data_IF_248754386130
#
_entry.id   IF_248754386130
#
_cell.length_a   1.000
_cell.length_b   1.000
_cell.length_c   1.000
_cell.angle_alpha   90.00
_cell.angle_beta   90.00
_cell.angle_gamma   90.00
#
_symmetry.space_group_name_H-M   'P 1'
#
loop_
_entity.id
_entity.type
_entity.pdbx_description
1 polymer ?
#
# COMPACT_ATOMS: atom_id res chain seq x y z
N UNK A 1 13.91 -1.15 7.56
CA UNK A 1 13.41 0.47 6.84
C UNK A 1 14.12 1.48 7.85
N UNK A 2 13.68 1.24 8.82
CA UNK A 2 14.10 2.33 9.82
C UNK A 2 15.62 2.82 9.71
N UNK A 3 16.69 2.23 9.71
CA UNK A 3 18.37 2.31 9.74
C UNK A 3 18.45 2.89 8.44
N UNK A 4 17.81 1.96 7.20
CA UNK A 4 18.10 3.17 5.57
C UNK A 4 17.63 4.38 5.86
N UNK A 5 16.20 4.76 6.25
CA UNK A 5 15.80 6.28 6.36
C UNK A 5 16.81 7.02 7.15
N UNK A 6 17.42 6.78 7.98
CA UNK A 6 18.38 7.52 8.85
C UNK A 6 19.89 7.76 7.92
N UNK A 7 20.13 6.44 7.36
CA UNK A 7 21.37 6.40 6.49
C UNK A 7 20.89 7.08 5.06
N UNK A 8 19.39 7.86 4.64
CA UNK A 8 19.72 8.42 3.31
C UNK A 8 19.51 9.83 4.26
N UNK A 9 18.72 9.97 5.11
CA UNK A 9 19.34 11.35 5.30
C UNK A 9 20.43 11.60 5.94
N UNK A 10 21.20 11.13 6.35
CA UNK A 10 23.00 11.04 6.59
C UNK A 10 23.68 11.83 5.23
N UNK A 11 23.00 10.68 4.29
CA UNK A 11 23.87 10.76 2.71
C UNK A 11 23.56 11.78 2.34
N UNK A 12 22.05 12.38 2.14
CA UNK A 12 21.80 13.48 1.42
C UNK A 12 21.89 14.55 2.12
N UNK A 13 21.82 14.92 3.91
CA UNK A 13 21.74 16.03 4.50
C UNK A 13 20.53 16.65 4.40
N UNK A 14 19.00 15.68 4.04
CA UNK A 14 17.75 16.36 3.64
C UNK A 14 17.02 15.33 4.31
N UNK A 15 16.05 15.71 4.35
CA UNK A 15 14.56 14.93 5.38
C UNK A 15 14.46 14.10 4.19
N UNK A 16 14.76 12.71 5.16
CA UNK A 16 14.37 11.29 3.91
C UNK A 16 12.89 11.06 4.61
N UNK A 17 12.38 10.51 3.40
CA UNK A 17 11.10 9.15 3.75
C UNK A 17 11.08 8.31 3.06
N UNK A 18 10.66 7.22 3.68
CA UNK A 18 10.22 5.88 3.56
C UNK A 18 9.07 5.30 3.70
N UNK A 19 7.72 5.27 2.90
CA UNK A 19 7.02 4.54 2.98
C UNK A 19 7.45 3.12 3.04
N UNK A 20 6.64 2.23 4.37
CA UNK A 20 7.24 0.71 3.90
C UNK A 20 6.01 -0.04 3.09
N UNK A 21 6.73 -1.08 2.17
CA UNK A 21 5.66 -1.74 1.69
C UNK A 21 4.53 -1.85 2.16
N UNK A 22 3.18 -1.19 1.95
CA UNK A 22 2.74 -2.16 1.67
C UNK A 22 2.09 -3.16 1.44
N UNK A 23 1.71 -4.46 1.96
CA UNK A 23 1.09 -5.66 1.03
C UNK A 23 0.27 -5.43 0.03
N UNK A 24 0.60 -4.40 -0.42
CA UNK A 24 -0.80 -4.90 -1.65
C UNK A 24 -1.21 -5.28 -2.42
N UNK A 25 -0.14 -6.76 -2.13
CA UNK A 25 -0.60 -7.84 -2.99
C UNK A 25 -0.89 -8.88 -2.00
N UNK A 26 -1.91 -8.45 -0.87
CA UNK A 26 -2.48 -9.68 -0.44
C UNK A 26 -3.15 -10.79 -0.94
N UNK A 27 -2.41 -11.59 -1.31
CA UNK A 27 -3.62 -12.32 -2.40
C UNK A 27 -4.27 -13.40 -1.18
N UNK A 28 -5.66 -14.09 -1.47
CA UNK A 28 -6.46 -14.84 -0.69
C UNK A 28 -5.89 -16.28 -1.52
N UNK A 29 -5.45 -16.66 -0.17
CA UNK A 29 -5.01 -17.89 -0.64
C UNK A 29 -6.18 -19.49 0.10
N UNK A 30 -7.04 -18.90 0.92
CA UNK A 30 -7.79 -20.13 1.29
C UNK A 30 -9.18 -18.90 1.91
N UNK A 31 -10.39 -19.79 1.97
CA UNK A 31 -11.45 -18.57 2.52
C UNK A 31 -12.17 -19.96 3.09
N UNK A 32 -12.68 -19.84 4.44
CA UNK A 32 -13.51 -21.29 5.49
C UNK A 32 -14.94 -20.32 5.69
N UNK A 33 -15.86 -21.16 5.54
CA UNK A 33 -17.20 -20.54 5.95
C UNK A 33 -18.08 -21.34 6.49
N UNK A 34 -17.95 -21.16 8.10
CA UNK A 34 -18.38 -22.16 8.86
C UNK A 34 -19.81 -21.43 9.60
N UNK A 35 -20.94 -22.04 9.88
CA UNK A 35 -22.04 -22.00 10.29
C UNK A 35 -22.17 -21.75 11.68
N UNK A 36 -22.55 -21.00 12.66
CA UNK A 36 -22.27 -20.48 14.21
C UNK A 36 -23.75 -20.50 14.54
N UNK A 37 -24.46 -20.30 13.74
CA UNK A 37 -26.33 -20.62 14.07
C UNK A 37 -26.90 -20.55 12.53
N UNK A 38 -28.39 -20.50 13.04
CA UNK A 38 -29.16 -20.43 12.04
C UNK A 38 -28.94 -18.95 11.31
N UNK A 39 -28.09 -17.97 11.84
CA UNK A 39 -27.99 -16.78 10.95
C UNK A 39 -27.27 -16.03 10.75
N UNK A 40 -25.80 -16.66 11.58
CA UNK A 40 -24.53 -16.22 11.84
C UNK A 40 -23.62 -17.42 10.73
N UNK A 41 -22.71 -16.76 10.27
CA UNK A 41 -21.10 -17.59 9.75
C UNK A 41 -20.34 -16.63 10.21
N UNK A 42 -19.14 -17.95 10.10
CA UNK A 42 -18.00 -17.34 10.60
C UNK A 42 -17.67 -17.86 9.12
N UNK A 43 -16.43 -16.27 8.85
CA UNK A 43 -15.18 -16.33 7.81
C UNK A 43 -14.19 -16.34 8.43
N UNK A 44 -13.54 -17.30 7.85
CA UNK A 44 -11.91 -17.89 8.17
C UNK A 44 -11.34 -16.84 7.11
N UNK A 45 -10.83 -16.07 6.89
CA UNK A 45 -10.00 -15.45 5.69
C UNK A 45 -8.12 -15.55 5.68
N UNK A 46 -7.76 -16.87 4.84
CA UNK A 46 -6.06 -17.19 4.82
C UNK A 46 -5.65 -16.27 3.85
N UNK A 47 -4.70 -15.45 3.74
CA UNK A 47 -3.94 -14.85 3.05
C UNK A 47 -2.52 -15.43 2.80
N UNK A 48 -2.26 -15.53 1.42
CA UNK A 48 -0.65 -16.01 1.10
C UNK A 48 0.32 -15.61 1.95
N UNK A 49 0.36 -14.46 2.78
CA UNK A 49 1.35 -13.83 3.87
C UNK A 49 1.46 -14.34 5.07
N UNK A 50 0.36 -15.81 5.05
CA UNK A 50 -0.14 -16.36 6.21
C UNK A 50 -0.79 -15.93 7.23
N UNK A 51 -1.62 -14.56 6.76
CA UNK A 51 -2.13 -13.82 7.75
C UNK A 51 -3.78 -14.78 7.74
N UNK A 52 -3.89 -14.74 9.19
CA UNK A 52 -5.72 -15.16 9.36
C UNK A 52 -6.29 -14.44 10.39
N UNK A 53 -7.12 -14.31 9.19
CA UNK A 53 -8.55 -13.19 9.66
C UNK A 53 -10.14 -14.00 10.12
N UNK A 54 -10.54 -13.49 11.05
CA UNK A 54 -11.91 -14.21 11.16
C UNK A 54 -12.80 -12.96 11.54
N UNK A 55 -14.11 -13.06 10.40
CA UNK A 55 -14.89 -12.09 10.43
C UNK A 55 -16.59 -12.94 10.45
N UNK A 56 -17.66 -12.31 11.29
CA UNK A 56 -18.83 -12.82 11.19
C UNK A 56 -19.82 -11.76 10.46
N UNK A 57 -20.39 -12.52 9.72
CA UNK A 57 -21.35 -12.30 9.07
C UNK A 57 -22.65 -12.58 9.93
N UNK A 58 -23.73 -11.59 9.96
CA UNK A 58 -25.09 -11.80 10.13
C UNK A 58 -25.80 -11.81 8.94
N UNK A 59 -27.33 -12.41 9.42
CA UNK A 59 -27.96 -12.72 7.88
C UNK A 59 -28.99 -11.99 8.48
N UNK A 60 -29.97 -11.49 7.36
CA UNK A 60 -31.04 -10.48 7.69
C UNK A 60 -31.98 -11.44 8.61
N UNK A 61 -33.05 -10.58 8.91
CA UNK A 61 -34.13 -11.45 10.24
C UNK A 61 -34.95 -12.42 9.21
N UNK A 62 -35.35 -13.71 9.65
CA UNK A 62 -36.07 -14.63 8.73
C UNK A 62 -35.12 -15.78 7.88
N UNK A 63 -33.98 -15.31 7.62
CA UNK A 63 -32.83 -15.66 6.70
C UNK A 63 -32.01 -17.38 7.53
N UNK A 64 -32.23 -18.17 7.34
CA UNK A 64 -31.41 -19.44 7.80
C UNK A 64 -30.41 -19.71 6.81
N UNK A 65 -29.22 -19.76 7.01
CA UNK A 65 -27.91 -20.47 6.54
C UNK A 65 -28.28 -21.62 6.33
N UNK A 66 -28.69 -22.35 4.66
CA UNK A 66 -28.35 -23.72 4.62
C UNK A 66 -26.78 -24.06 4.51
N UNK A 67 -26.67 -25.02 5.57
CA UNK A 67 -25.19 -26.08 5.19
C UNK A 67 -24.83 -26.49 3.84
N UNK A 68 -25.41 -26.59 2.89
CA UNK A 68 -25.42 -26.86 1.75
C UNK A 68 -25.07 -26.14 0.49
N UNK A 69 -25.78 -24.52 1.32
CA UNK A 69 -25.32 -23.37 0.19
C UNK A 69 -24.32 -22.85 0.60
N UNK A 70 -23.69 -22.88 1.81
CA UNK A 70 -22.26 -22.56 2.53
C UNK A 70 -21.42 -23.35 1.93
N UNK A 71 -21.22 -24.74 1.74
CA UNK A 71 -20.09 -25.20 1.37
C UNK A 71 -20.43 -25.07 -0.52
N UNK A 72 -21.22 -25.27 -1.20
CA UNK A 72 -21.40 -24.56 -2.17
C UNK A 72 -20.98 -23.02 -2.87
N UNK A 73 -21.04 -22.21 -2.01
CA UNK A 73 -20.48 -20.93 -1.96
C UNK A 73 -18.73 -20.95 -1.82
N UNK A 74 -18.67 -21.63 -0.98
CA UNK A 74 -17.28 -21.86 -0.28
C UNK A 74 -16.25 -22.28 -1.41
N UNK A 75 -16.78 -23.41 -1.84
CA UNK A 75 -15.76 -24.25 -2.97
C UNK A 75 -16.07 -22.85 -4.40
N UNK A 76 -16.68 -22.33 -5.27
CA UNK A 76 -17.39 -21.16 -5.89
C UNK A 76 -16.48 -20.11 -5.59
N UNK A 77 -16.17 -19.42 -4.28
CA UNK A 77 -15.33 -18.22 -4.34
C UNK A 77 -13.73 -18.93 -3.66
N UNK A 78 -13.39 -19.74 -3.30
CA UNK A 78 -12.16 -20.37 -3.25
C UNK A 78 -11.79 -20.10 -4.83
N UNK A 79 -12.78 -21.64 -5.86
CA UNK A 79 -12.07 -21.57 -7.09
C UNK A 79 -11.90 -20.14 -7.51
N UNK A 80 -12.89 -18.92 -7.58
CA UNK A 80 -12.54 -18.22 -8.43
C UNK A 80 -11.40 -17.58 -7.64
N UNK A 81 -11.44 -16.90 -6.80
CA UNK A 81 -10.35 -16.12 -5.72
C UNK A 81 -9.06 -16.43 -5.37
N UNK A 82 -8.97 -18.17 -5.24
CA UNK A 82 -7.61 -18.23 -4.73
C UNK A 82 -6.53 -17.93 -5.67
N UNK A 83 -5.29 -16.69 -5.37
CA UNK A 83 -4.22 -16.30 -5.52
C UNK A 83 -4.34 -14.81 -6.25
N UNK A 84 -5.83 -14.37 -5.83
CA UNK A 84 -6.33 -13.26 -6.48
C UNK A 84 -5.99 -12.25 -5.35
N UNK A 85 -5.80 -11.02 -5.94
CA UNK A 85 -5.30 -9.79 -5.05
C UNK A 85 -6.57 -9.15 -4.56
N UNK A 86 -6.62 -8.18 -3.51
CA UNK A 86 -8.12 -7.43 -3.57
C UNK A 86 -8.53 -6.54 -4.62
N UNK A 87 -7.68 -5.98 -5.74
CA UNK A 87 -8.13 -5.14 -6.86
C UNK A 87 -8.71 -6.25 -8.15
N UNK A 88 -8.61 -7.54 -7.91
CA UNK A 88 -9.53 -8.40 -8.74
C UNK A 88 -10.40 -9.48 -7.52
N UNK A 89 -11.03 -9.01 -6.53
CA UNK A 89 -11.68 -9.84 -5.99
C UNK A 89 -13.11 -9.05 -6.21
N UNK A 90 -13.36 -7.08 -6.03
CA UNK A 90 -14.72 -6.76 -6.42
C UNK A 90 -15.33 -7.41 -7.71
N UNK A 91 -14.38 -6.98 -9.09
CA UNK A 91 -15.12 -7.46 -10.39
C UNK A 91 -15.54 -8.83 -10.22
N UNK A 92 -15.05 -9.84 -9.48
CA UNK A 92 -14.89 -11.71 -9.53
C UNK A 92 -16.22 -11.58 -8.82
N UNK A 93 -16.20 -11.31 -7.12
CA UNK A 93 -17.05 -11.25 -6.31
C UNK A 93 -18.77 -10.90 -6.93
N UNK A 94 -18.54 -9.42 -7.48
CA UNK A 94 -19.80 -9.27 -8.22
C UNK A 94 -20.45 -9.76 -9.36
N UNK A 95 -19.68 -10.30 -10.27
CA UNK A 95 -19.70 -11.26 -11.83
C UNK A 95 -20.06 -12.43 -10.98
N UNK A 96 -20.15 -13.26 -9.65
CA UNK A 96 -20.20 -14.30 -9.20
C UNK A 96 -21.56 -14.30 -8.15
N UNK A 97 -22.03 -12.95 -7.93
CA UNK A 97 -23.36 -12.69 -7.28
C UNK A 97 -24.44 -12.19 -8.55
N UNK A 98 -24.03 -12.01 -9.58
CA UNK A 98 -25.07 -11.76 -10.75
C UNK A 98 -25.38 -13.23 -11.35
N UNK A 99 -24.56 -14.13 -10.98
CA UNK A 99 -24.94 -16.11 -11.39
C UNK A 99 -25.43 -16.44 -10.49
N UNK A 100 -25.52 -15.77 -9.27
CA UNK A 100 -25.92 -16.39 -8.32
C UNK A 100 -27.64 -16.50 -7.91
N UNK A 101 -28.19 -17.72 -7.84
CA UNK A 101 -29.34 -17.69 -6.93
C UNK A 101 -29.81 -17.07 -6.16
N UNK A 102 -30.94 -16.15 -5.72
CA UNK A 102 -31.58 -15.41 -4.98
C UNK A 102 -31.22 -15.50 -3.87
N UNK A 103 -31.83 -16.32 -3.08
CA UNK A 103 -31.07 -17.08 -1.85
C UNK A 103 -29.39 -16.97 -1.71
N UNK A 104 -28.71 -17.33 -2.09
CA UNK A 104 -27.13 -17.04 -2.29
C UNK A 104 -27.01 -15.75 -2.51
N UNK A 105 -27.33 -15.13 -3.38
CA UNK A 105 -27.04 -13.68 -3.47
C UNK A 105 -26.69 -12.84 -2.09
N UNK A 106 -27.80 -12.90 -1.61
CA UNK A 106 -27.42 -12.30 0.00
C UNK A 106 -26.25 -12.75 0.80
N UNK A 107 -26.48 -13.70 0.85
CA UNK A 107 -24.82 -14.28 1.67
C UNK A 107 -23.76 -14.49 1.27
N UNK A 108 -23.99 -14.21 -0.58
CA UNK A 108 -22.87 -13.96 -0.92
C UNK A 108 -22.12 -12.19 -0.83
N UNK A 109 -23.31 -11.35 -1.22
CA UNK A 109 -22.61 -9.75 -0.80
C UNK A 109 -22.02 -9.62 0.31
N UNK A 110 -22.69 -10.27 1.64
CA UNK A 110 -22.32 -9.96 3.06
C UNK A 110 -20.54 -10.93 2.84
N UNK A 111 -20.87 -11.90 2.60
CA UNK A 111 -19.63 -12.26 2.59
C UNK A 111 -18.34 -11.55 1.22
N UNK A 112 -18.79 -10.68 0.33
CA UNK A 112 -18.27 -9.91 -0.15
C UNK A 112 -17.47 -8.95 0.26
N UNK A 113 -18.26 -8.47 1.05
CA UNK A 113 -17.92 -6.94 1.70
C UNK A 113 -17.15 -7.27 2.96
N UNK A 114 -17.42 -8.58 3.51
CA UNK A 114 -16.03 -8.95 4.70
C UNK A 114 -14.74 -9.16 4.19
N UNK A 115 -14.95 -9.71 2.83
CA UNK A 115 -13.40 -10.43 2.43
C UNK A 115 -12.89 -8.98 2.02
N UNK A 116 -13.40 -7.76 1.10
CA UNK A 116 -12.90 -7.20 0.55
C UNK A 116 -12.10 -5.88 2.16
N UNK A 117 -12.98 -5.97 2.74
CA UNK A 117 -12.85 -4.86 4.05
C UNK A 117 -11.52 -6.22 4.60
N UNK A 118 -11.35 -7.64 4.64
CA UNK A 118 -10.23 -8.42 5.04
C UNK A 118 -8.93 -8.13 4.52
N UNK A 119 -9.39 -8.09 3.29
CA UNK A 119 -7.91 -8.02 1.73
C UNK A 119 -7.48 -6.66 2.05
N UNK A 120 -8.48 -5.63 2.54
CA UNK A 120 -7.93 -4.23 2.16
C UNK A 120 -6.53 -4.26 3.00
N UNK A 121 -5.46 -3.71 2.32
CA UNK A 121 -4.38 -3.10 3.12
C UNK A 121 -4.49 -2.75 4.52
N UNK A 122 -4.09 -3.19 5.16
CA UNK A 122 -3.91 -2.40 6.49
C UNK A 122 -3.50 -1.19 6.32
N UNK A 123 -4.64 -0.05 6.28
CA UNK A 123 -4.54 1.43 5.87
C UNK A 123 -3.55 2.03 7.18
N UNK A 124 -2.69 1.31 8.07
CA UNK A 124 -1.38 2.01 7.89
C UNK A 124 -0.05 1.87 6.96
N UNK A 125 -0.40 2.70 6.15
CA UNK A 125 0.83 2.90 5.05
C UNK A 125 1.79 4.10 6.03
N UNK A 126 2.48 3.33 6.91
CA UNK A 126 3.73 3.22 7.52
C UNK A 126 4.40 4.34 6.80
N UNK A 127 4.87 5.73 7.52
CA UNK A 127 5.84 6.12 6.50
C UNK A 127 6.75 6.06 7.68
N UNK A 128 8.02 6.39 7.69
CA UNK A 128 8.66 6.50 8.20
C UNK A 128 9.90 8.05 7.51
N UNK A 129 9.83 8.91 8.75
CA UNK A 129 10.49 10.36 8.25
C UNK A 129 11.69 10.20 9.41
N UNK A 130 13.01 10.18 8.55
CA UNK A 130 14.34 11.02 9.38
C UNK A 130 14.92 12.04 8.62
N UNK A 131 15.81 12.71 9.38
CA UNK A 131 16.71 14.03 9.37
C UNK A 131 15.78 15.13 9.17
N UNK A 132 14.47 15.58 10.30
CA UNK A 132 13.83 16.34 10.53
C UNK A 132 14.86 17.72 10.74
N UNK A 133 15.77 17.33 11.45
CA UNK A 133 17.04 18.49 12.22
C UNK A 133 17.55 18.80 10.77
N UNK A 134 17.73 18.50 9.79
CA UNK A 134 18.60 19.07 8.50
C UNK A 134 17.70 20.18 8.01
N UNK A 135 16.49 19.83 7.51
CA UNK A 135 15.48 21.13 7.48
C UNK A 135 15.66 21.90 8.41
N UNK A 136 15.91 22.11 9.51
CA UNK A 136 16.18 23.19 10.20
C UNK A 136 17.49 23.58 10.66
N UNK A 137 18.37 23.15 9.81
CA UNK A 137 19.88 23.41 9.22
C UNK A 137 19.77 24.61 8.06
N UNK A 138 18.88 24.30 7.43
CA UNK A 138 18.57 24.69 6.14
C UNK A 138 17.39 26.05 6.24
N UNK A 139 17.46 27.26 7.00
CA UNK A 139 16.63 27.95 7.97
C UNK A 139 16.79 28.69 6.47
N UNK A 140 18.16 29.30 6.31
CA UNK A 140 18.23 30.09 5.24
C UNK A 140 17.56 30.02 3.97
N UNK A 141 17.55 28.84 3.35
CA UNK A 141 17.08 28.53 2.12
C UNK A 141 15.17 28.19 2.26
N UNK A 142 14.74 28.45 3.10
CA UNK A 142 13.16 28.94 3.29
C UNK A 142 12.35 29.89 3.64
N UNK A 143 11.80 30.73 3.43
CA UNK A 143 11.17 31.83 3.86
C UNK A 143 10.31 31.13 5.23
N UNK A 144 9.77 29.74 5.10
CA UNK A 144 9.05 29.48 6.45
C UNK A 144 9.22 28.29 6.29
N UNK A 145 9.64 27.57 7.16
CA UNK A 145 9.93 26.20 7.64
C UNK A 145 8.32 25.78 8.18
N UNK A 146 7.65 26.27 9.31
CA UNK A 146 6.15 26.24 9.78
C UNK A 146 5.14 24.87 8.99
N UNK A 147 5.04 25.49 7.45
CA UNK A 147 3.88 24.94 6.67
C UNK A 147 4.51 23.66 6.11
N UNK A 148 6.21 23.41 6.01
CA UNK A 148 7.04 22.18 5.24
C UNK A 148 6.56 21.09 6.97
N UNK A 149 7.18 21.51 8.01
CA UNK A 149 6.97 20.70 9.07
C UNK A 149 5.56 20.24 9.52
N UNK A 150 4.53 21.56 9.53
CA UNK A 150 3.02 20.68 9.78
C UNK A 150 3.06 19.39 8.58
N UNK A 151 3.21 19.63 7.35
CA UNK A 151 3.21 18.93 6.13
C UNK A 151 3.65 17.45 6.09
N UNK A 152 5.02 17.05 6.54
CA UNK A 152 5.84 16.20 7.16
C UNK A 152 5.02 15.43 8.38
N UNK A 153 4.49 15.80 9.51
CA UNK A 153 3.40 15.66 10.27
C UNK A 153 2.34 14.95 10.09
N UNK A 154 1.75 15.70 9.46
CA UNK A 154 0.32 15.18 8.25
C UNK A 154 1.22 13.90 7.19
N UNK A 155 0.90 12.93 7.67
CA UNK A 155 1.38 11.68 6.89
C UNK A 155 0.69 11.52 5.94
N UNK A 156 -0.56 11.95 5.64
CA UNK A 156 -1.66 12.12 4.32
C UNK A 156 -1.47 12.97 3.36
N UNK A 157 -0.03 13.87 3.66
CA UNK A 157 0.46 14.86 3.02
C UNK A 157 1.49 13.67 2.08
N UNK A 158 2.04 13.29 2.83
CA UNK A 158 2.98 12.54 2.23
C UNK A 158 2.87 11.51 1.30
N UNK A 159 1.65 11.17 1.98
CA UNK A 159 0.64 9.62 1.32
C UNK A 159 0.09 10.19 -0.12
N UNK A 160 -0.29 11.37 -0.17
CA UNK A 160 -0.63 11.78 -1.60
C UNK A 160 0.21 11.96 -2.73
N UNK A 161 1.23 12.65 -1.81
CA UNK A 161 2.74 12.73 -2.41
C UNK A 161 3.38 11.58 -3.47
N UNK A 162 3.31 10.36 -2.92
CA UNK A 162 3.47 9.26 -3.17
C UNK A 162 3.03 8.48 -3.99
N UNK A 163 1.05 8.64 -3.74
CA UNK A 163 -0.17 8.20 -4.59
C UNK A 163 0.16 8.73 -6.23
N UNK A 164 0.89 10.31 -6.23
CA UNK A 164 0.70 11.07 -7.83
C UNK A 164 1.71 10.43 -8.25
N UNK A 165 2.86 9.84 -7.51
CA UNK A 165 3.93 9.30 -8.48
C UNK A 165 3.08 8.24 -8.75
N UNK A 166 2.83 7.35 -8.21
CA UNK A 166 2.46 6.11 -8.68
C UNK A 166 1.21 6.16 -9.72
N UNK A 167 0.43 7.26 -9.92
CA UNK A 167 -0.37 7.49 -10.88
C UNK A 167 0.25 7.80 -12.02
N UNK A 168 1.30 9.04 -11.86
CA UNK A 168 2.04 9.49 -12.90
C UNK A 168 3.07 8.57 -13.51
N UNK A 169 3.30 6.91 -13.33
CA UNK A 169 3.89 6.12 -13.71
C UNK A 169 3.99 5.42 -14.60
N UNK A 170 3.49 6.36 -15.69
CA UNK A 170 3.12 5.55 -17.24
C UNK A 170 3.69 6.03 -17.85
N UNK A 171 4.86 6.91 -17.25
CA UNK A 171 6.34 6.94 -18.67
C UNK A 171 7.16 5.88 -18.44
N UNK A 172 7.41 4.45 -18.77
CA UNK A 172 8.19 3.85 -19.37
C UNK A 172 9.55 4.45 -19.82
N UNK A 173 10.30 4.88 -19.13
CA UNK A 173 11.53 5.31 -20.11
C UNK A 173 12.58 4.33 -18.71
N UNK A 174 13.03 3.18 -19.62
CA UNK A 174 14.02 2.52 -19.17
C UNK A 174 15.03 3.03 -18.46
N UNK A 175 15.75 4.00 -18.66
CA UNK A 175 16.87 4.67 -18.19
C UNK A 175 16.18 5.74 -16.82
N UNK A 176 15.21 5.78 -16.50
CA UNK A 176 14.94 6.81 -14.91
C UNK A 176 13.63 5.36 -14.55
N UNK A 177 13.80 4.23 -14.32
CA UNK A 177 12.52 3.68 -14.23
C UNK A 177 12.25 4.29 -12.61
N UNK A 178 11.38 4.77 -12.29
CA UNK A 178 10.54 4.99 -11.02
C UNK A 178 10.92 6.20 -10.19
N UNK A 179 11.73 6.84 -11.12
CA UNK A 179 12.37 8.42 -10.19
C UNK A 179 11.78 9.39 -10.82
N UNK A 180 11.33 10.21 -9.43
CA UNK A 180 10.88 11.83 -10.01
C UNK A 180 11.04 12.73 -8.95
N UNK A 181 11.47 13.95 -9.68
CA UNK A 181 12.17 15.16 -9.02
C UNK A 181 10.86 16.28 -9.11
N UNK A 182 10.45 16.51 -8.22
CA UNK A 182 9.30 17.88 -8.61
C UNK A 182 10.06 18.99 -7.17
N UNK A 183 10.46 20.43 -8.23
CA UNK A 183 10.77 21.58 -7.49
C UNK A 183 9.93 22.84 -7.51
N UNK A 184 9.79 23.32 -5.87
CA UNK A 184 8.68 24.25 -5.71
C UNK A 184 7.87 24.40 -6.09
N UNK A 185 6.93 24.78 -7.05
CA UNK A 185 5.59 24.72 -7.45
C UNK A 185 5.43 23.87 -8.33
N UNK A 186 6.14 23.09 -8.71
CA UNK A 186 5.87 21.67 -8.92
C UNK A 186 5.13 20.99 -8.41
N UNK A 187 5.23 20.96 -7.08
CA UNK A 187 4.74 20.34 -5.99
C UNK A 187 3.31 20.58 -5.79
N UNK A 188 2.03 19.85 -5.42
CA UNK A 188 0.78 20.20 -5.96
C UNK A 188 0.21 20.47 -4.27
N UNK A 189 0.87 20.40 -3.50
CA UNK A 189 0.83 20.89 -1.91
C UNK A 189 1.40 22.45 -1.73
N UNK A 190 1.08 23.14 -1.15
CA UNK A 190 0.99 24.90 -1.38
C UNK A 190 2.19 24.84 -0.31
N UNK A 191 2.25 23.43 1.35
CA UNK A 191 3.01 23.46 2.02
C UNK A 191 4.52 23.13 1.68
N UNK A 192 4.53 22.42 0.27
CA UNK A 192 5.75 21.78 -0.45
C UNK A 192 6.31 22.92 -1.30
N UNK A 193 5.66 24.26 -1.56
CA UNK A 193 6.09 25.09 -2.58
C UNK A 193 7.28 25.58 -3.17
N UNK A 194 7.85 25.98 -1.29
CA UNK A 194 9.40 26.41 -1.17
C UNK A 194 10.41 24.99 -1.00
N UNK A 195 9.58 23.95 -1.33
CA UNK A 195 10.66 22.45 -1.32
C UNK A 195 10.79 22.03 -2.83
N UNK A 196 11.96 20.90 -2.75
CA UNK A 196 12.44 19.93 -3.45
C UNK A 196 12.25 18.50 -2.87
N UNK A 197 11.58 18.21 -3.67
CA UNK A 197 11.28 16.39 -3.68
C UNK A 197 11.80 15.19 -4.90
N UNK A 198 12.86 14.62 -4.56
CA UNK A 198 13.40 13.00 -4.86
C UNK A 198 12.65 12.02 -4.50
N UNK A 199 11.69 11.56 -5.40
CA UNK A 199 11.23 10.13 -5.29
C UNK A 199 11.53 8.95 -6.11
N UNK A 200 11.78 7.50 -5.68
CA UNK A 200 11.54 6.88 -6.32
C UNK A 200 10.65 5.42 -5.81
N UNK A 201 10.56 4.68 -6.54
CA UNK A 201 10.07 3.95 -6.35
C UNK A 201 10.77 2.80 -5.88
N UNK A 202 10.17 1.55 -5.11
CA UNK A 202 10.96 0.44 -5.16
C UNK A 202 10.42 -0.61 -4.19
N UNK A 203 10.51 -2.38 -5.07
CA UNK A 203 9.80 -3.45 -4.23
C UNK A 203 10.22 -4.77 -5.32
N UNK A 204 9.44 -6.11 -5.14
CA UNK A 204 9.99 -7.20 -4.98
C UNK A 204 10.12 -7.93 -6.66
N UNK A 205 9.53 -7.24 -7.85
CA UNK A 205 10.09 -7.69 -8.31
C UNK A 205 10.08 -6.96 -9.94
N UNK A 206 10.48 -7.63 -11.14
CA UNK A 206 10.58 -7.04 -12.51
C UNK A 206 9.12 -6.16 -12.71
N UNK A 207 8.75 -5.00 -12.03
CA UNK A 207 7.84 -3.94 -12.84
C UNK A 207 6.45 -4.14 -11.36
N UNK A 208 6.81 -4.85 -10.51
CA UNK A 208 6.21 -4.18 -9.22
C UNK A 208 6.47 -3.19 -8.56
N UNK A 209 5.89 -1.88 -8.05
CA UNK A 209 5.92 -1.01 -7.30
C UNK A 209 5.02 -1.57 -5.69
N UNK A 210 5.91 -1.50 -4.73
CA UNK A 210 5.18 -1.89 -3.28
C UNK A 210 5.59 -0.83 -2.28
N UNK A 211 6.17 -0.07 -2.83
CA UNK A 211 6.36 1.28 -1.75
C UNK A 211 7.34 2.56 -2.54
N UNK A 212 7.06 3.67 -2.15
CA UNK A 212 8.12 4.76 -2.29
C UNK A 212 9.05 5.18 -0.85
N UNK A 213 10.44 5.60 -1.65
CA UNK A 213 10.73 6.53 -0.90
C UNK A 213 11.85 7.77 -1.25
N UNK A 214 11.88 8.70 -0.61
CA UNK A 214 12.31 9.91 -1.39
C UNK A 214 13.29 10.70 0.14
N UNK A 215 13.40 11.77 -0.80
CA UNK A 215 14.12 12.98 0.15
C UNK A 215 13.26 14.68 -0.15
N UNK A 216 13.03 14.95 0.99
CA UNK A 216 12.66 16.47 1.23
C UNK A 216 13.68 17.82 1.16
N UNK A 217 14.06 18.53 0.69
CA UNK A 217 15.04 19.63 0.66
C UNK A 217 14.69 21.19 0.02
N UNK A 218 15.79 21.89 0.15
CA UNK A 218 15.30 23.35 -0.31
C UNK A 218 15.34 23.29 -1.79
N UNK A 219 14.79 24.09 -3.11
CA UNK A 219 14.96 24.09 -4.00
C UNK A 219 16.60 24.47 -4.50
N UNK A 220 17.63 24.71 -4.17
CA UNK A 220 19.14 24.80 -4.40
C UNK A 220 19.74 23.30 -3.59
N UNK A 221 19.05 21.74 -3.73
CA UNK A 221 19.67 21.28 -3.07
C UNK A 221 20.87 20.58 -4.07
N UNK A 222 21.72 19.79 -3.85
CA UNK A 222 22.56 19.08 -4.77
C UNK A 222 21.37 17.93 -5.38
N UNK A 223 20.79 18.12 -6.04
CA UNK A 223 20.05 16.98 -7.18
C UNK A 223 20.92 15.59 -7.73
N UNK A 224 22.07 15.99 -8.37
CA UNK A 224 22.80 14.52 -8.59
C UNK A 224 23.39 13.74 -7.65
N UNK A 225 23.35 14.02 -6.26
CA UNK A 225 23.75 13.54 -4.73
C UNK A 225 22.62 13.22 -4.20
N UNK A 226 21.32 13.89 -4.04
CA UNK A 226 20.19 13.20 -4.15
C UNK A 226 19.37 12.19 -4.72
N UNK A 227 19.23 12.29 -5.82
CA UNK A 227 19.01 11.42 -7.17
C UNK A 227 19.87 10.13 -6.55
N UNK A 228 21.24 10.40 -6.67
CA UNK A 228 22.44 8.80 -6.47
C UNK A 228 21.86 8.02 -5.28
N UNK A 229 21.50 8.61 -4.21
CA UNK A 229 21.62 8.41 -2.50
C UNK A 229 20.09 7.49 -2.77
N UNK A 230 18.95 8.33 -3.33
CA UNK A 230 17.97 8.01 -3.77
C UNK A 230 17.68 6.53 -4.11
N UNK A 231 18.57 6.75 -5.56
CA UNK A 231 18.19 5.21 -6.56
C UNK A 231 19.11 4.44 -5.81
N UNK A 232 20.13 4.34 -4.87
CA UNK A 232 20.70 3.73 -4.40
C UNK A 232 20.20 2.70 -3.00
N UNK A 233 19.48 3.18 -2.10
CA UNK A 233 18.57 3.21 -1.35
C UNK A 233 17.40 2.07 -1.98
N UNK A 234 16.70 2.82 -2.77
CA UNK A 234 15.82 1.75 -3.77
C UNK A 234 16.17 0.41 -3.91
N UNK A 235 17.15 0.19 -4.74
CA UNK A 235 17.87 -0.52 -5.16
C UNK A 235 17.96 -1.87 -4.14
N UNK A 236 18.82 -1.23 -3.18
CA UNK A 236 18.87 -1.87 -1.35
C UNK A 236 17.88 -2.68 -1.20
N UNK A 237 16.92 -1.80 -0.77
CA UNK A 237 15.78 -2.18 -0.31
C UNK A 237 14.76 -3.26 -1.59
N UNK A 238 15.01 -2.59 -2.54
CA UNK A 238 14.19 -3.91 -3.60
C UNK A 238 14.82 -5.65 -3.48
N UNK A 239 16.54 -5.23 -3.49
CA UNK A 239 16.62 -6.74 -3.08
C UNK A 239 16.31 -7.32 -1.84
N UNK A 240 16.80 -6.51 -0.59
CA UNK A 240 15.82 -7.18 0.46
C UNK A 240 14.83 -7.38 0.58
N UNK A 241 13.80 -6.99 -0.10
CA UNK A 241 12.86 -7.56 -0.19
C UNK A 241 12.19 -9.44 -1.14
N UNK A 242 13.41 -8.88 -2.36
CA UNK A 242 13.35 -10.12 -3.28
C UNK A 242 14.17 -11.19 -2.34
N UNK A 243 15.16 -11.15 -1.58
CA UNK A 243 15.73 -12.24 -0.70
C UNK A 243 14.59 -12.38 0.31
N UNK A 244 13.91 -11.97 0.95
CA UNK A 244 13.24 -12.28 2.24
C UNK A 244 12.10 -13.34 1.23
N UNK A 245 11.57 -13.05 0.35
CA UNK A 245 10.66 -13.80 -0.64
C UNK A 245 10.75 -14.95 -1.39
N UNK A 246 12.21 -15.51 -1.37
CA UNK A 246 13.08 -16.32 -1.57
C UNK A 246 13.10 -17.71 -0.57
N UNK A 247 13.24 -17.10 0.82
CA UNK A 247 13.68 -17.77 2.18
C UNK A 247 12.31 -18.08 3.38
N UNK A 248 11.32 -17.68 2.22
CA UNK A 248 9.99 -18.66 3.00
C UNK A 248 9.84 -19.54 2.92
N UNK A 249 9.97 -20.70 3.45
CA UNK A 249 9.75 -22.29 3.08
C UNK A 249 8.38 -23.07 2.66
#
# INVERSE_FOLDING_TARGET
VARTVRALAQLTGQLAVVEYPSLRRTALRHLELVALGPTRVLLVIITDTGRVEQRTVSMPAGRVVDPLVLESLRTRVNTALAGRIAADVVPILTSLAERAPEEERLLLTAVADELIEALRPDGEERIVVAGTANLARSTLDFSSLGPLLDAVEEQVVLLRLFAEDAACGLSRSRANAGMRVSIGSENHDDALAEASVVTASYGAGAGDVVAHLGVIGPTRMDYPAAMAAVRAVARYLSRFLTDTDDAAP
#
